data_IF_833034910332
#
_entry.id   IF_833034910332
#
_cell.length_a   1.000
_cell.length_b   1.000
_cell.length_c   1.000
_cell.angle_alpha   90.00
_cell.angle_beta   90.00
_cell.angle_gamma   90.00
#
_symmetry.space_group_name_H-M   'P 1'
#
loop_
_entity.id
_entity.type
_entity.pdbx_description
1 polymer ?
#
# COMPACT_ATOMS: atom_id res chain seq x y z
N UNK A 1 6.75 2.47 4.36
CA UNK A 1 7.30 1.76 4.13
C UNK A 1 7.26 0.22 4.86
N UNK A 2 7.30 -0.87 4.65
CA UNK A 2 7.28 -2.11 5.32
C UNK A 2 8.87 -2.36 5.53
N UNK A 3 9.28 -2.72 6.86
CA UNK A 3 10.85 -2.99 7.24
C UNK A 3 10.45 -4.35 7.27
N UNK A 4 11.71 -4.97 6.52
CA UNK A 4 11.75 -6.55 6.57
C UNK A 4 12.55 -7.30 8.04
N UNK A 5 11.27 -8.20 8.26
CA UNK A 5 12.32 -9.05 9.51
C UNK A 5 13.70 -9.75 9.23
N UNK A 6 14.33 -10.02 10.64
CA UNK A 6 15.29 -11.04 10.19
C UNK A 6 15.12 -12.50 9.81
N UNK A 7 13.99 -12.75 9.40
CA UNK A 7 13.98 -13.92 8.36
C UNK A 7 13.61 -13.96 7.05
N UNK A 8 13.10 -12.63 6.43
CA UNK A 8 13.25 -12.27 5.45
C UNK A 8 14.83 -11.98 4.95
N UNK A 9 15.30 -10.93 5.98
CA UNK A 9 16.67 -10.41 5.21
C UNK A 9 17.61 -11.80 5.36
N UNK A 10 17.52 -12.78 6.40
CA UNK A 10 18.37 -14.26 6.08
C UNK A 10 18.06 -15.26 4.87
N UNK A 11 16.89 -15.28 4.50
CA UNK A 11 16.82 -15.85 3.17
C UNK A 11 17.01 -14.62 1.97
N UNK A 12 16.79 -13.54 1.82
CA UNK A 12 17.35 -12.49 0.33
C UNK A 12 18.76 -13.16 0.56
N UNK A 13 19.77 -13.21 1.88
CA UNK A 13 21.36 -12.80 2.15
C UNK A 13 21.52 -14.43 1.68
N UNK A 14 21.05 -15.09 1.88
CA UNK A 14 21.33 -16.84 1.47
C UNK A 14 20.81 -17.40 0.61
N UNK A 15 19.81 -16.68 -0.41
CA UNK A 15 19.65 -17.04 -2.11
C UNK A 15 20.25 -16.52 -3.00
N UNK A 16 21.29 -15.30 -2.12
CA UNK A 16 21.88 -14.52 -3.25
C UNK A 16 23.43 -15.18 -3.94
N UNK A 17 23.22 -15.08 -5.05
CA UNK A 17 24.36 -16.01 -5.74
C UNK A 17 25.05 -15.35 -6.44
N UNK A 18 26.19 -14.48 -6.14
CA UNK A 18 27.32 -13.28 -6.98
C UNK A 18 28.22 -14.01 -8.44
N UNK A 19 27.47 -14.51 -9.95
CA UNK A 19 28.34 -14.92 -10.74
C UNK A 19 29.78 -14.71 -10.87
N UNK A 20 30.45 -13.47 -10.76
CA UNK A 20 31.66 -13.07 -11.14
C UNK A 20 32.70 -13.58 -10.18
N UNK A 21 32.09 -13.81 -8.98
CA UNK A 21 33.40 -14.22 -7.75
C UNK A 21 33.45 -15.46 -6.84
N UNK A 22 31.81 -15.93 -7.31
CA UNK A 22 31.64 -17.14 -6.61
C UNK A 22 31.83 -17.70 -5.07
N UNK A 23 31.65 -15.67 -4.29
CA UNK A 23 32.07 -16.12 -2.94
C UNK A 23 30.19 -15.53 -2.29
N UNK A 24 30.08 -16.10 -1.53
CA UNK A 24 28.94 -15.39 -0.54
C UNK A 24 29.24 -14.18 -0.18
N UNK A 25 28.41 -12.98 -0.37
CA UNK A 25 28.01 -11.77 0.11
C UNK A 25 28.54 -11.56 1.75
N UNK A 26 27.98 -11.82 2.28
CA UNK A 26 28.26 -12.35 3.53
C UNK A 26 29.29 -13.56 4.50
N UNK A 27 29.75 -12.62 5.18
CA UNK A 27 30.91 -13.59 6.38
C UNK A 27 30.02 -14.52 7.17
N UNK A 28 30.26 -15.88 7.07
CA UNK A 28 29.67 -16.64 8.18
C UNK A 28 29.18 -16.40 9.20
N UNK A 29 30.11 -15.59 10.39
CA UNK A 29 30.06 -14.97 11.30
C UNK A 29 28.25 -14.04 11.35
N UNK A 30 28.04 -13.46 10.51
CA UNK A 30 26.85 -12.58 10.00
C UNK A 30 25.90 -13.55 9.87
N UNK A 31 25.75 -14.43 9.14
CA UNK A 31 25.00 -15.37 9.04
C UNK A 31 24.87 -16.04 10.34
N UNK A 32 25.48 -16.55 10.96
CA UNK A 32 25.84 -17.33 12.54
C UNK A 32 24.64 -16.41 13.43
N UNK A 33 24.90 -15.23 13.14
CA UNK A 33 24.47 -14.55 14.28
C UNK A 33 22.96 -14.05 13.82
N UNK A 34 22.39 -14.00 12.47
CA UNK A 34 21.64 -14.06 12.15
C UNK A 34 20.37 -15.07 12.31
N UNK A 35 21.11 -16.04 12.27
CA UNK A 35 20.03 -17.77 12.88
C UNK A 35 20.38 -18.00 14.30
N UNK A 36 20.91 -17.27 14.75
CA UNK A 36 21.07 -16.78 16.40
C UNK A 36 19.17 -15.75 17.05
N UNK A 37 19.53 -14.85 16.24
CA UNK A 37 18.07 -13.85 16.04
C UNK A 37 17.22 -14.47 15.87
N UNK A 38 17.12 -15.40 14.49
CA UNK A 38 16.22 -16.20 14.45
C UNK A 38 15.38 -17.18 15.20
N UNK A 39 16.13 -17.99 15.98
CA UNK A 39 15.84 -18.85 16.89
C UNK A 39 15.12 -18.03 17.93
N UNK A 40 15.60 -17.00 18.25
CA UNK A 40 14.85 -15.74 19.18
C UNK A 40 13.47 -15.35 19.24
N UNK A 41 13.59 -14.74 18.18
CA UNK A 41 12.10 -14.43 17.56
C UNK A 41 10.71 -15.90 17.57
N UNK A 42 11.52 -16.66 17.27
CA UNK A 42 10.36 -17.62 16.93
C UNK A 42 9.66 -18.50 18.28
N UNK A 43 10.12 -17.78 19.35
CA UNK A 43 9.31 -17.98 20.79
C UNK A 43 7.73 -17.56 21.10
N UNK A 44 7.46 -17.21 19.68
CA UNK A 44 6.11 -16.74 19.34
C UNK A 44 5.83 -17.15 18.44
N UNK A 45 4.54 -17.83 18.09
CA UNK A 45 4.04 -18.45 17.07
C UNK A 45 3.84 -18.14 15.74
N UNK A 46 3.98 -19.17 14.86
CA UNK A 46 3.30 -19.20 13.50
C UNK A 46 4.39 -18.58 12.74
N UNK A 47 4.65 -19.87 11.67
CA UNK A 47 5.57 -20.01 10.16
C UNK A 47 4.98 -18.52 8.92
N UNK A 48 4.48 -17.99 9.64
CA UNK A 48 4.50 -17.31 8.34
C UNK A 48 4.50 -15.51 8.25
N UNK A 49 6.02 -15.38 9.43
CA UNK A 49 6.23 -14.15 9.71
C UNK A 49 7.41 -14.01 7.86
N UNK A 50 7.43 -14.79 6.80
CA UNK A 50 8.43 -14.90 5.36
C UNK A 50 7.56 -14.00 4.81
N UNK A 51 6.44 -14.12 4.35
CA UNK A 51 5.50 -14.23 3.43
C UNK A 51 4.81 -12.94 3.83
N UNK A 52 4.46 -11.83 2.81
CA UNK A 52 4.27 -10.48 3.04
C UNK A 52 2.83 -10.52 2.93
N UNK A 53 2.00 -9.85 3.81
CA UNK A 53 -0.06 -9.90 3.78
C UNK A 53 0.16 -9.41 2.79
N UNK A 54 -0.74 -10.24 1.63
CA UNK A 54 -1.27 -9.92 0.20
C UNK A 54 -2.61 -8.92 0.66
N UNK A 55 -3.18 -8.44 2.00
CA UNK A 55 -3.88 -7.78 2.24
C UNK A 55 -3.28 -6.43 2.46
N UNK A 56 -2.04 -6.13 2.34
CA UNK A 56 -1.12 -4.13 2.46
C UNK A 56 -1.71 -3.31 1.46
N UNK A 57 -2.94 -3.50 1.13
CA UNK A 57 -3.53 -2.14 0.27
C UNK A 57 -3.71 -0.97 1.90
N UNK A 58 -2.88 0.05 0.75
CA UNK A 58 -2.49 1.28 1.25
C UNK A 58 -4.35 2.24 1.85
N UNK A 59 -4.91 2.07 2.75
CA UNK A 59 -5.92 2.73 3.01
C UNK A 59 -5.72 4.42 2.30
N UNK A 60 -6.91 4.66 1.68
CA UNK A 60 -6.77 6.49 1.75
C UNK A 60 -7.62 6.86 2.60
N UNK A 61 -7.04 8.10 2.81
CA UNK A 61 -8.21 9.22 3.77
C UNK A 61 -8.90 10.05 3.06
N UNK A 62 -10.14 10.27 3.66
CA UNK A 62 -10.74 11.40 2.95
C UNK A 62 -10.13 12.67 2.49
N UNK A 63 -8.69 12.75 3.09
CA UNK A 63 -8.13 13.75 2.53
C UNK A 63 -7.72 13.77 0.98
N UNK A 64 -7.16 12.54 1.11
CA UNK A 64 -6.19 11.91 -0.18
C UNK A 64 -6.87 12.17 -1.10
N UNK A 65 -8.55 11.84 -0.85
CA UNK A 65 -9.56 12.40 -1.76
C UNK A 65 -9.39 13.83 -1.90
N UNK A 66 -9.56 14.50 -1.22
CA UNK A 66 -9.83 16.13 -0.90
C UNK A 66 -8.99 16.86 -1.61
N UNK A 67 -7.55 16.26 -2.08
CA UNK A 67 -6.27 16.88 -2.35
C UNK A 67 -6.53 16.52 -3.85
N UNK A 68 -7.09 15.34 -4.18
CA UNK A 68 -6.72 15.06 -5.57
C UNK A 68 -8.25 15.37 -6.73
N UNK A 69 -9.34 15.81 -5.69
CA UNK A 69 -10.20 16.64 -6.31
C UNK A 69 -10.45 17.92 -6.91
N UNK A 70 -10.58 18.06 -7.99
CA UNK A 70 -10.57 19.15 -8.72
C UNK A 70 -11.92 19.66 -7.92
N UNK A 71 -11.74 21.10 -7.88
CA UNK A 71 -12.51 22.13 -7.42
C UNK A 71 -13.72 22.07 -8.24
N UNK A 72 -14.71 21.02 -8.54
CA UNK A 72 -15.56 21.41 -9.79
C UNK A 72 -16.70 22.11 -8.41
N UNK A 73 -17.27 23.59 -8.92
CA UNK A 73 -18.35 24.04 -8.41
C UNK A 73 -19.92 23.11 -9.13
N UNK A 74 -21.02 22.65 -8.01
CA UNK A 74 -21.82 22.37 -8.92
C UNK A 74 -22.59 23.46 -9.59
N UNK A 75 -22.60 24.31 -9.27
CA UNK A 75 -23.63 25.40 -10.35
C UNK A 75 -22.80 25.84 -11.26
N UNK A 76 -21.65 25.63 -11.94
CA UNK A 76 -20.84 25.42 -13.42
C UNK A 76 -20.97 24.25 -14.07
N UNK A 77 -22.34 23.00 -14.01
CA UNK A 77 -22.06 22.32 -14.43
C UNK A 77 -23.71 22.13 -14.88
N UNK A 78 -24.20 22.11 -15.88
CA UNK A 78 -25.71 21.97 -16.80
C UNK A 78 -25.63 20.74 -16.45
N UNK A 79 -26.72 20.19 -16.01
CA UNK A 79 -27.16 18.98 -16.00
C UNK A 79 -27.94 18.44 -17.34
N UNK A 80 -27.48 17.18 -17.65
CA UNK A 80 -27.54 16.48 -18.75
C UNK A 80 -29.25 16.67 -19.30
N UNK A 81 -29.34 17.08 -20.78
CA UNK A 81 -30.67 16.91 -21.12
C UNK A 81 -32.34 16.08 -20.55
N UNK A 82 -31.47 15.19 -20.26
CA UNK A 82 -32.52 13.93 -19.79
C UNK A 82 -33.01 14.03 -18.16
N UNK A 83 -31.93 14.86 -17.53
CA UNK A 83 -32.63 14.97 -16.24
C UNK A 83 -33.47 16.34 -16.24
N UNK A 84 -33.39 17.04 -17.47
CA UNK A 84 -33.64 18.70 -17.32
C UNK A 84 -35.13 18.23 -18.49
N UNK A 85 -35.74 17.21 -18.81
CA UNK A 85 -36.65 17.25 -19.34
C UNK A 85 -37.72 16.33 -18.18
N UNK A 86 -37.26 15.77 -17.09
CA UNK A 86 -37.23 14.78 -16.20
C UNK A 86 -38.34 16.05 -14.52
N UNK A 87 -39.26 16.13 -14.72
CA UNK A 87 -39.81 17.33 -13.83
C UNK A 87 -39.49 16.50 -12.49
N UNK A 88 -39.08 15.60 -12.21
CA UNK A 88 -38.49 15.20 -10.73
C UNK A 88 -37.19 15.69 -10.40
N UNK A 89 -36.76 16.26 -11.36
CA UNK A 89 -35.30 16.77 -11.19
C UNK A 89 -35.03 18.39 -11.25
N UNK A 90 -36.30 19.09 -11.26
CA UNK A 90 -36.27 20.38 -11.12
C UNK A 90 -34.82 20.87 -10.05
N UNK A 91 -35.10 20.15 -9.40
CA UNK A 91 -34.17 20.29 -8.22
C UNK A 91 -32.83 20.83 -8.53
N UNK A 92 -32.37 20.33 -9.73
CA UNK A 92 -30.56 20.33 -10.38
C UNK A 92 -30.75 21.61 -10.79
N UNK A 93 -32.28 22.52 -11.01
CA UNK A 93 -31.65 23.54 -12.12
C UNK A 93 -30.91 25.09 -10.95
N UNK A 94 -30.39 25.74 -11.58
CA UNK A 94 -29.68 26.83 -10.59
C UNK A 94 -31.12 27.71 -9.73
N UNK A 95 -31.13 27.75 -8.38
CA UNK A 95 -31.83 28.64 -8.29
C UNK A 95 -31.51 29.99 -7.81
N UNK A 96 -32.58 30.51 -8.61
CA UNK A 96 -32.52 32.26 -8.33
C UNK A 96 -32.61 33.07 -7.36
N UNK A 97 -31.75 32.88 -6.30
CA UNK A 97 -31.32 33.79 -5.08
C UNK A 97 -32.02 35.46 -5.02
N UNK A 98 -33.11 35.39 -4.84
CA UNK A 98 -33.54 36.99 -4.78
C UNK A 98 -33.39 37.39 -3.76
#
# INVERSE_FOLDING_TARGET
>A
MQMLSIQQLYRISTMYWEDKHGTHSLSPEVISNMRILLTQDSNNAVINSFLLDDDSSIPFSTDDLTRSMDMISISDVDPPPLLRESSGFSFLAPRLNY
#
